data_IF_081188995282
#
_entry.id   IF_081188995282
#
_cell.length_a   1.000
_cell.length_b   1.000
_cell.length_c   1.000
_cell.angle_alpha   90.00
_cell.angle_beta   90.00
_cell.angle_gamma   90.00
#
_symmetry.space_group_name_H-M   'P 1'
#
loop_
_entity.id
_entity.type
_entity.pdbx_description
1 polymer ?
#
# COMPACT_ATOMS: atom_id res chain seq x y z
N UNK A 1 -19.95 -5.49 -4.84
CA UNK A 1 -19.36 -6.69 -4.50
C UNK A 1 -18.24 -6.57 -4.00
N UNK A 2 -17.94 -7.10 -3.23
CA UNK A 2 -16.14 -7.58 -2.71
C UNK A 2 -15.37 -7.96 -4.57
N UNK A 3 -14.39 -7.41 -4.10
CA UNK A 3 -12.55 -7.59 -4.44
C UNK A 3 -12.33 -8.56 -4.31
N UNK A 4 -12.23 -9.94 -5.51
CA UNK A 4 -11.88 -11.54 -5.11
C UNK A 4 -10.81 -11.41 -4.95
N UNK A 5 -9.90 -11.92 -4.26
CA UNK A 5 -8.90 -12.05 -3.56
C UNK A 5 -8.40 -13.42 -4.17
N UNK A 6 -7.65 -13.29 -5.30
CA UNK A 6 -6.51 -14.68 -5.70
C UNK A 6 -5.67 -14.89 -4.37
N UNK A 7 -5.15 -16.28 -4.47
CA UNK A 7 -3.57 -16.76 -3.87
C UNK A 7 -2.59 -15.38 -4.09
N UNK A 8 -2.16 -15.34 -5.18
CA UNK A 8 -1.26 -14.49 -5.23
C UNK A 8 -1.83 -12.92 -4.77
N UNK A 9 -2.87 -12.32 -5.29
CA UNK A 9 -3.22 -11.21 -4.45
C UNK A 9 -3.11 -11.07 -2.64
N UNK A 10 -3.48 -12.35 -2.26
CA UNK A 10 -3.34 -12.16 -0.68
C UNK A 10 -1.70 -12.40 -0.59
N UNK A 11 -1.17 -12.83 -1.25
CA UNK A 11 0.51 -13.17 -1.03
C UNK A 11 1.02 -11.44 -1.60
N UNK A 12 0.33 -10.47 -2.15
CA UNK A 12 1.29 -9.23 -2.64
C UNK A 12 0.60 -8.15 -1.45
N UNK A 13 -0.67 -8.89 -1.26
CA UNK A 13 -1.11 -8.06 -0.04
C UNK A 13 -0.04 -8.04 1.01
N UNK A 14 -0.19 -8.91 1.73
CA UNK A 14 0.97 -9.24 3.02
C UNK A 14 2.33 -8.61 3.15
N UNK A 15 2.85 -8.99 1.30
CA UNK A 15 4.30 -8.18 1.27
C UNK A 15 3.98 -6.92 1.45
N UNK A 16 2.96 -6.00 0.66
CA UNK A 16 2.85 -4.99 1.10
C UNK A 16 2.71 -4.42 1.88
N UNK A 17 1.79 -4.67 3.28
CA UNK A 17 1.78 -5.04 4.90
C UNK A 17 3.02 -4.77 5.29
N UNK A 18 3.57 -6.08 5.03
CA UNK A 18 5.26 -6.19 5.15
C UNK A 18 6.36 -5.07 4.95
N UNK A 19 5.90 -4.75 3.83
CA UNK A 19 6.88 -3.67 3.13
C UNK A 19 6.91 -1.91 3.95
N UNK A 20 5.53 -1.98 4.41
CA UNK A 20 5.06 -0.75 4.90
C UNK A 20 5.56 -0.61 6.41
N UNK A 21 5.46 -1.93 7.17
CA UNK A 21 5.80 -2.01 8.35
C UNK A 21 7.67 -1.61 8.68
N UNK A 22 7.70 -2.42 8.17
CA UNK A 22 9.27 -2.49 7.71
C UNK A 22 9.85 -0.89 7.73
N UNK A 23 9.20 -0.08 6.85
CA UNK A 23 9.09 1.25 6.19
C UNK A 23 9.17 1.99 7.67
N UNK A 24 8.31 1.53 8.23
CA UNK A 24 7.88 2.37 9.30
C UNK A 24 9.14 1.97 10.47
N UNK A 25 9.72 1.30 10.61
CA UNK A 25 10.82 0.64 11.10
C UNK A 25 11.98 1.11 11.16
N UNK A 26 12.05 1.40 9.84
CA UNK A 26 13.36 1.62 9.38
C UNK A 26 13.30 3.79 9.39
N UNK A 27 12.29 3.65 9.97
CA UNK A 27 12.03 5.42 9.78
C UNK A 27 12.12 6.41 8.50
N UNK A 28 11.93 5.46 7.34
CA UNK A 28 11.33 5.85 5.40
C UNK A 28 10.03 6.00 5.81
N UNK A 29 8.97 6.32 6.70
CA UNK A 29 7.65 5.97 6.52
C UNK A 29 7.08 6.39 7.99
N UNK A 30 6.35 7.62 7.89
CA UNK A 30 5.88 8.43 9.30
C UNK A 30 4.66 6.87 9.49
N UNK A 31 4.33 7.32 10.89
CA UNK A 31 2.95 6.40 11.06
C UNK A 31 1.68 6.82 10.32
N UNK A 32 1.94 8.24 10.14
CA UNK A 32 0.40 8.86 9.71
C UNK A 32 0.51 8.56 8.03
N UNK A 33 1.79 8.40 7.69
CA UNK A 33 1.57 8.24 6.05
C UNK A 33 1.46 6.77 6.18
N UNK A 34 2.25 5.76 6.74
CA UNK A 34 1.59 4.24 6.71
C UNK A 34 0.19 3.68 7.26
N UNK A 35 -0.49 4.84 7.66
CA UNK A 35 -1.49 4.64 7.93
C UNK A 35 -2.46 4.80 6.47
N UNK A 36 -2.06 5.98 6.22
CA UNK A 36 -2.78 6.27 4.82
C UNK A 36 -2.59 5.27 3.76
N UNK A 37 -1.72 5.30 3.56
CA UNK A 37 -1.60 4.17 2.78
C UNK A 37 -2.19 2.55 2.87
N UNK A 38 -2.67 1.97 3.84
CA UNK A 38 -2.92 1.02 4.40
C UNK A 38 -4.77 0.98 4.49
N UNK A 39 -5.26 2.10 4.57
CA UNK A 39 -6.51 2.60 4.57
C UNK A 39 -6.75 3.21 3.25
N UNK A 40 -6.21 3.52 2.25
CA UNK A 40 -6.37 3.49 0.65
C UNK A 40 -6.64 2.36 0.47
N UNK A 41 -5.38 1.00 0.84
CA UNK A 41 -5.67 -0.19 0.15
C UNK A 41 -6.86 -0.76 0.50
N UNK A 42 -7.55 -1.01 1.98
CA UNK A 42 -8.69 -1.46 2.41
C UNK A 42 -9.56 -0.93 1.73
N UNK A 43 -10.17 0.59 1.60
CA UNK A 43 -11.00 1.61 0.91
C UNK A 43 -11.24 1.03 -0.35
N UNK A 44 -10.28 1.06 -1.12
CA UNK A 44 -10.44 0.33 -3.04
C UNK A 44 -10.76 -1.07 -2.54
N UNK A 45 -10.53 -1.79 -2.22
CA UNK A 45 -11.06 -3.50 -1.93
C UNK A 45 -12.61 -2.91 -1.41
N UNK A 46 -12.75 -2.56 -0.51
CA UNK A 46 -14.15 -1.99 -0.33
C UNK A 46 -15.13 -1.58 -1.03
N UNK A 47 -14.47 -0.70 -2.29
CA UNK A 47 -15.52 0.24 -3.02
C UNK A 47 -15.43 -0.99 -4.11
N UNK A 48 -14.68 -2.18 -4.43
CA UNK A 48 -14.55 -2.42 -6.32
C UNK A 48 -13.70 -1.45 -6.54
N UNK A 49 -12.54 -0.68 -6.22
CA UNK A 49 -11.77 -0.16 -6.98
C UNK A 49 -10.75 -0.90 -7.31
N UNK A 50 -11.05 -1.71 -8.20
CA UNK A 50 -10.26 -2.87 -8.73
C UNK A 50 -8.51 -1.86 -9.62
N UNK A 51 -8.24 -0.96 -9.98
CA UNK A 51 -7.45 -0.59 -10.59
C UNK A 51 -6.74 0.22 -9.62
N UNK A 52 -6.92 1.08 -8.18
CA UNK A 52 -6.49 1.50 -6.98
C UNK A 52 -5.76 0.45 -6.59
N UNK A 53 -6.96 -0.34 -6.14
CA UNK A 53 -6.41 -1.93 -5.42
C UNK A 53 -4.96 -2.41 -6.08
N UNK A 54 -5.16 -2.70 -7.06
CA UNK A 54 -4.06 -3.67 -8.70
C UNK A 54 -2.71 -2.85 -8.23
N UNK A 55 -3.12 -1.32 -8.06
CA UNK A 55 -1.67 -0.49 -7.72
C UNK A 55 -1.51 -0.53 -6.30
N UNK A 56 -1.77 -0.75 -5.49
CA UNK A 56 -1.73 -0.18 -4.24
C UNK A 56 -0.61 -1.98 -4.09
N UNK A 57 -1.21 -2.94 -4.79
CA UNK A 57 -0.46 -4.73 -4.35
C UNK A 57 0.52 -4.35 -5.08
N UNK A 58 0.80 -3.61 -6.22
CA UNK A 58 2.65 -3.68 -6.94
C UNK A 58 3.47 -3.02 -6.37
N UNK A 59 4.62 -3.47 -6.35
CA UNK A 59 5.80 -3.17 -5.61
C UNK A 59 6.17 -2.27 -6.03
N UNK A 60 6.30 -1.73 -7.17
CA UNK A 60 6.90 -0.11 -7.61
C UNK A 60 5.82 0.90 -7.33
N UNK A 61 4.42 0.73 -7.50
CA UNK A 61 3.82 1.67 -6.76
C UNK A 61 4.30 2.46 -5.22
N UNK A 62 4.32 1.30 -4.38
CA UNK A 62 5.33 1.37 -3.15
C UNK A 62 5.50 1.83 -3.08
N UNK A 63 6.92 2.01 -4.48
CA UNK A 63 8.50 2.62 -4.09
C UNK A 63 8.30 4.00 -4.86
N UNK A 64 7.34 4.31 -6.06
CA UNK A 64 7.06 5.86 -6.70
C UNK A 64 6.53 6.50 -5.49
N UNK A 65 5.38 6.06 -4.51
CA UNK A 65 5.00 6.58 -3.59
C UNK A 65 5.73 7.01 -2.76
N UNK A 66 6.87 6.74 -2.02
CA UNK A 66 7.28 6.58 -0.89
C UNK A 66 8.47 7.77 -1.56
N UNK A 67 9.00 7.38 -2.71
CA UNK A 67 10.19 8.64 -3.53
C UNK A 67 9.16 9.77 -3.57
N UNK A 68 7.84 10.04 -3.78
CA UNK A 68 7.11 11.13 -3.57
C UNK A 68 7.29 11.55 -2.68
N UNK A 69 6.98 11.25 -1.60
CA UNK A 69 6.81 11.34 -0.38
C UNK A 69 8.08 12.51 0.44
N UNK A 70 9.39 11.36 -0.04
CA UNK A 70 10.94 12.06 -0.17
C UNK A 70 10.77 13.45 -0.73
N UNK A 71 10.26 13.42 -1.78
CA UNK A 71 10.74 14.63 -2.62
C UNK A 71 9.92 15.72 -2.31
N UNK A 72 8.70 15.55 -1.61
CA UNK A 72 7.97 16.61 -0.67
C UNK A 72 8.81 17.01 0.25
N UNK A 73 9.95 16.67 1.35
CA UNK A 73 10.46 17.19 2.19
C UNK A 73 9.78 16.53 3.29
N UNK A 74 8.72 15.34 3.56
CA UNK A 74 7.86 15.13 4.33
C UNK A 74 8.80 14.48 5.28
#
# INVERSE_FOLDING_TARGET
>A
MAIRLTQADQKQLNELVEGILYAVQRNELSVTHAKDALVRTVTAAALDNEIEFADWLDPEYLRRWKRELFARGS
#
